data_IF_282574355964
#
_entry.id   IF_282574355964
#
_cell.length_a   1.000
_cell.length_b   1.000
_cell.length_c   1.000
_cell.angle_alpha   90.00
_cell.angle_beta   90.00
_cell.angle_gamma   90.00
#
_symmetry.space_group_name_H-M   'P 1'
#
loop_
_entity.id
_entity.type
_entity.pdbx_description
1 polymer ?
#
# COMPACT_ATOMS: atom_id res chain seq x y z
N UNK A 1 -10.97 21.40 -19.23
CA UNK A 1 -11.77 21.77 -18.13
C UNK A 1 -10.31 21.15 -16.95
N UNK A 2 -10.11 22.77 -16.03
CA UNK A 2 -9.31 22.48 -14.97
C UNK A 2 -9.60 21.10 -14.33
N UNK A 3 -9.10 20.16 -13.98
CA UNK A 3 -8.86 19.12 -13.38
C UNK A 3 -9.24 19.75 -11.85
N UNK A 4 -8.80 20.72 -10.96
CA UNK A 4 -8.92 20.97 -9.80
C UNK A 4 -10.29 22.26 -9.55
N UNK A 5 -10.61 22.61 -10.86
CA UNK A 5 -11.53 23.50 -10.49
C UNK A 5 -12.36 24.21 -9.78
N UNK A 6 -13.00 22.61 -8.75
CA UNK A 6 -14.02 22.88 -8.16
C UNK A 6 -13.34 22.65 -6.52
N UNK A 7 -11.82 22.73 -5.99
CA UNK A 7 -11.33 22.67 -4.69
C UNK A 7 -11.41 23.58 -4.54
N UNK A 8 -11.50 23.42 -2.74
CA UNK A 8 -11.05 25.33 -1.98
C UNK A 8 -9.65 25.43 -1.71
N UNK A 9 -8.65 26.26 -2.07
CA UNK A 9 -7.60 26.55 -1.79
C UNK A 9 -7.23 26.47 -0.36
N UNK A 10 -6.05 25.35 -0.13
CA UNK A 10 -5.59 25.98 1.74
C UNK A 10 -4.05 26.48 1.24
N UNK A 11 -4.04 27.22 1.91
CA UNK A 11 -2.60 28.31 1.91
C UNK A 11 -1.39 27.20 2.45
N UNK A 12 -0.25 27.32 2.05
CA UNK A 12 1.09 27.03 2.68
C UNK A 12 1.24 25.60 2.37
N UNK A 13 0.64 25.15 1.07
CA UNK A 13 0.79 23.85 0.33
C UNK A 13 0.32 23.21 -0.81
N UNK A 14 0.94 22.64 -1.51
CA UNK A 14 0.17 22.04 -2.60
C UNK A 14 -1.20 21.66 -2.34
N UNK A 15 -1.82 22.06 -3.41
CA UNK A 15 -3.21 22.27 -3.35
C UNK A 15 -3.83 20.21 -3.15
N UNK A 16 -5.14 20.16 -2.54
CA UNK A 16 -5.31 18.62 -2.32
C UNK A 16 -5.69 17.80 -3.97
N UNK A 17 -5.40 18.45 -4.32
CA UNK A 17 -5.99 18.06 -6.26
C UNK A 17 -4.43 17.50 -6.48
N UNK A 18 -3.33 18.25 -6.23
CA UNK A 18 -1.89 18.47 -6.58
C UNK A 18 -1.28 17.24 -6.06
N UNK A 19 -1.89 16.66 -4.60
CA UNK A 19 -1.47 16.17 -3.74
C UNK A 19 -1.72 14.22 -4.09
N UNK A 20 -3.26 14.71 -4.59
CA UNK A 20 -4.18 13.08 -5.26
C UNK A 20 -3.60 12.62 -6.52
N UNK A 21 -3.01 13.85 -7.13
CA UNK A 21 -3.06 13.55 -9.00
C UNK A 21 -1.48 13.63 -9.07
N UNK A 22 -0.56 14.02 -8.32
CA UNK A 22 0.94 13.87 -8.41
C UNK A 22 1.60 13.42 -7.49
N UNK A 23 1.54 13.32 -6.31
CA UNK A 23 2.38 12.92 -5.02
C UNK A 23 1.90 11.35 -5.01
N UNK A 24 0.46 11.00 -4.48
CA UNK A 24 -0.10 10.37 -3.94
C UNK A 24 0.17 8.71 -5.35
N UNK A 25 0.41 8.46 -6.61
CA UNK A 25 0.92 7.83 -7.21
C UNK A 25 1.97 7.26 -7.42
N UNK A 26 3.03 8.30 -7.10
CA UNK A 26 4.63 8.27 -7.27
C UNK A 26 5.08 6.54 -6.19
N UNK A 27 4.83 6.29 -5.15
CA UNK A 27 5.03 5.42 -4.48
C UNK A 27 4.76 3.85 -5.43
N UNK A 28 3.22 3.86 -5.96
CA UNK A 28 3.02 2.99 -6.97
C UNK A 28 3.62 3.09 -8.22
N UNK A 29 4.34 3.94 -8.71
CA UNK A 29 5.20 3.89 -10.19
C UNK A 29 6.51 3.79 -9.72
N UNK A 30 7.02 3.88 -8.80
CA UNK A 30 8.09 3.11 -8.15
C UNK A 30 8.10 1.91 -7.65
N UNK A 31 7.10 1.50 -7.25
CA UNK A 31 7.23 -0.49 -7.06
C UNK A 31 7.16 -0.99 -8.15
N UNK A 32 6.27 -0.68 -9.51
CA UNK A 32 5.83 -1.26 -10.96
C UNK A 32 7.45 -0.87 -11.30
N UNK A 33 7.78 -0.24 -11.62
CA UNK A 33 9.24 0.29 -12.27
C UNK A 33 10.20 -0.61 -11.21
N UNK A 34 9.95 -0.70 -10.12
CA UNK A 34 11.39 -1.51 -9.37
C UNK A 34 10.92 -2.96 -9.29
N UNK A 35 9.66 -3.48 -9.22
CA UNK A 35 9.08 -4.87 -9.52
C UNK A 35 9.63 -5.42 -11.18
N UNK A 36 9.59 -4.39 -12.37
CA UNK A 36 9.65 -5.01 -13.51
C UNK A 36 11.12 -4.98 -13.90
N UNK A 37 11.91 -4.44 -13.42
CA UNK A 37 13.23 -4.34 -12.93
C UNK A 37 14.01 -5.12 -12.34
N UNK A 38 13.42 -5.62 -11.26
CA UNK A 38 13.88 -6.63 -10.30
C UNK A 38 13.46 -8.13 -11.12
N UNK A 39 11.97 -8.34 -12.09
CA UNK A 39 11.47 -9.74 -12.74
C UNK A 39 12.63 -9.78 -13.69
N UNK A 40 13.07 -8.82 -14.64
CA UNK A 40 13.79 -9.14 -15.80
C UNK A 40 15.66 -9.55 -15.24
N UNK A 41 15.65 -9.10 -13.93
CA UNK A 41 16.88 -9.34 -13.94
C UNK A 41 17.38 -10.92 -13.20
N UNK A 42 15.82 -11.17 -12.40
CA UNK A 42 15.95 -12.32 -11.54
C UNK A 42 15.32 -13.73 -12.45
N UNK A 43 14.25 -13.02 -13.30
CA UNK A 43 14.55 -14.25 -14.76
C UNK A 43 15.80 -15.46 -14.59
N UNK A 44 16.70 -14.80 -14.50
CA UNK A 44 18.35 -16.24 -14.70
C UNK A 44 18.24 -16.24 -13.26
N UNK A 45 18.30 -15.90 -12.13
CA UNK A 45 18.94 -16.11 -10.56
C UNK A 45 17.64 -17.19 -9.99
N UNK A 46 18.08 -19.00 -9.88
CA UNK A 46 17.72 -19.86 -8.82
C UNK A 46 18.04 -18.95 -7.30
N UNK A 47 16.76 -18.02 -6.72
CA UNK A 47 16.88 -17.32 -5.65
C UNK A 47 16.33 -18.85 -4.96
N UNK A 48 16.89 -18.86 -3.42
CA UNK A 48 16.23 -19.57 -2.44
C UNK A 48 15.15 -19.50 -1.94
N UNK A 49 14.51 -19.99 -2.49
CA UNK A 49 13.04 -19.70 -2.04
C UNK A 49 12.76 -20.06 -0.54
N UNK A 50 12.14 -19.60 0.44
CA UNK A 50 11.82 -19.94 1.52
C UNK A 50 10.57 -20.10 1.65
N UNK A 51 10.18 -21.57 2.96
CA UNK A 51 8.93 -20.95 3.41
C UNK A 51 8.56 -20.05 4.14
N UNK A 52 7.47 -19.49 3.99
CA UNK A 52 7.16 -18.23 4.61
C UNK A 52 7.01 -18.61 6.12
N UNK A 53 7.39 -17.79 7.09
CA UNK A 53 7.69 -18.02 8.46
C UNK A 53 6.45 -18.22 8.97
N UNK A 54 5.46 -16.83 9.00
CA UNK A 54 4.37 -16.67 10.07
C UNK A 54 3.23 -18.04 9.23
N UNK A 55 2.12 -18.11 10.61
CA UNK A 55 1.21 -19.03 10.29
C UNK A 55 0.16 -18.88 9.33
N UNK A 56 -0.42 -19.81 8.22
CA UNK A 56 -0.87 -19.92 6.88
C UNK A 56 -2.25 -18.81 7.13
N UNK A 57 -2.82 -19.14 8.41
CA UNK A 57 -4.10 -18.03 9.01
C UNK A 57 -4.16 -16.41 8.48
N UNK A 58 -2.66 -16.07 9.19
CA UNK A 58 -2.67 -14.86 9.33
C UNK A 58 -1.81 -14.53 7.41
N UNK A 59 -1.59 -15.30 7.30
CA UNK A 59 -1.20 -14.76 5.34
C UNK A 59 -2.81 -14.75 4.53
N UNK A 60 -3.77 -15.57 4.66
CA UNK A 60 -5.29 -14.89 4.34
C UNK A 60 -5.77 -14.06 5.17
N UNK A 61 -5.29 -13.85 6.18
CA UNK A 61 -6.41 -12.21 6.62
C UNK A 61 -5.34 -10.81 6.10
N UNK A 62 -3.89 -11.20 5.85
CA UNK A 62 -3.35 -10.53 5.34
C UNK A 62 -3.90 -9.86 3.58
N UNK A 63 -3.85 -11.41 2.97
CA UNK A 63 -4.38 -11.29 1.58
C UNK A 63 -5.69 -10.64 1.20
N UNK A 64 -6.54 -11.27 2.44
CA UNK A 64 -7.92 -10.39 1.86
C UNK A 64 -8.03 -8.64 2.32
N UNK A 65 -6.50 -8.38 3.62
CA UNK A 65 -6.95 -6.78 3.79
C UNK A 65 -6.47 -6.44 2.71
N UNK A 66 -5.33 -6.91 1.67
CA UNK A 66 -4.85 -5.63 0.67
C UNK A 66 -5.80 -5.83 -0.14
N UNK A 67 -7.15 -7.40 -0.56
CA UNK A 67 -8.17 -7.16 -1.51
C UNK A 67 -9.03 -5.80 -0.86
N UNK A 68 -9.54 -5.87 -0.12
CA UNK A 68 -10.22 -4.83 1.08
C UNK A 68 -9.79 -3.19 1.14
N UNK A 69 -8.11 -2.98 0.93
CA UNK A 69 -7.68 -2.12 0.60
C UNK A 69 -7.89 -1.78 -0.77
N UNK A 70 -7.59 -2.24 -1.62
CA UNK A 70 -7.99 -2.45 -3.08
C UNK A 70 -9.54 -1.83 -3.15
N UNK A 71 -10.65 -2.42 -3.09
CA UNK A 71 -12.09 -2.22 -2.95
C UNK A 71 -12.05 -0.35 -2.40
N UNK A 72 -11.49 -0.68 -0.82
CA UNK A 72 -11.55 0.95 -0.16
C UNK A 72 -11.12 2.02 -1.53
N UNK A 73 -9.85 1.83 -2.25
CA UNK A 73 -9.11 2.81 -3.22
C UNK A 73 -10.13 2.69 -4.50
N UNK A 74 -10.88 1.87 -4.97
CA UNK A 74 -11.92 1.97 -5.89
C UNK A 74 -13.18 2.85 -5.71
N UNK A 75 -13.45 2.59 -4.12
CA UNK A 75 -14.49 2.95 -3.71
C UNK A 75 -14.08 4.81 -3.89
N UNK A 76 -13.05 5.32 -3.32
CA UNK A 76 -12.37 6.53 -2.84
C UNK A 76 -12.67 7.14 -4.50
N UNK A 77 -12.02 6.71 -5.27
CA UNK A 77 -11.86 6.97 -6.80
C UNK A 77 -13.16 7.09 -7.37
N UNK A 78 -14.04 6.59 -7.19
CA UNK A 78 -15.93 6.26 -7.38
C UNK A 78 -15.81 7.82 -6.92
N UNK A 79 -16.26 7.71 -5.77
CA UNK A 79 -16.42 9.21 -4.92
C UNK A 79 -15.79 10.62 -5.24
N UNK A 80 -14.65 10.50 -5.85
CA UNK A 80 -14.35 11.55 -6.44
C UNK A 80 -14.20 11.98 -8.24
N UNK A 81 -14.78 10.70 -8.65
CA UNK A 81 -15.20 10.84 -10.05
C UNK A 81 -16.97 11.69 -10.24
N UNK A 82 -17.68 11.01 -9.35
CA UNK A 82 -19.55 11.32 -8.77
C UNK A 82 -19.08 13.17 -8.29
N UNK A 83 -18.21 13.37 -7.23
CA UNK A 83 -17.84 14.71 -7.01
C UNK A 83 -17.37 15.64 -7.76
N UNK A 84 -16.61 15.17 -9.16
CA UNK A 84 -15.87 15.96 -10.25
C UNK A 84 -14.78 16.65 -9.28
N UNK A 85 -14.02 16.26 -8.55
CA UNK A 85 -12.61 16.61 -7.84
C UNK A 85 -11.87 16.15 -8.09
N UNK A 86 -11.37 15.76 -9.73
CA UNK A 86 -10.64 15.30 -10.19
C UNK A 86 -9.49 13.97 -9.55
N UNK A 87 -9.45 13.00 -10.87
CA UNK A 87 -8.89 11.42 -10.49
C UNK A 87 -7.43 11.56 -11.05
N UNK A 88 -7.01 12.26 -11.53
CA UNK A 88 -5.65 12.16 -12.09
C UNK A 88 -5.01 11.16 -12.09
N UNK A 89 -3.70 10.84 -11.36
CA UNK A 89 -2.76 9.68 -11.78
C UNK A 89 -3.41 8.79 -10.60
N UNK A 90 -4.59 8.76 -10.05
CA UNK A 90 -4.95 7.97 -8.65
C UNK A 90 -5.68 6.63 -9.35
N UNK A 91 -5.79 6.50 -10.19
CA UNK A 91 -5.87 4.67 -11.12
C UNK A 91 -4.44 4.35 -10.92
N UNK A 92 -3.85 4.64 -11.02
CA UNK A 92 -2.21 3.74 -10.62
C UNK A 92 -2.22 3.27 -9.62
N UNK A 93 -2.76 3.65 -8.22
CA UNK A 93 -2.52 2.94 -7.54
C UNK A 93 -3.13 1.54 -6.84
N UNK A 94 -4.54 1.50 -7.80
CA UNK A 94 -5.55 0.10 -7.32
C UNK A 94 -4.27 -0.94 -8.97
N UNK A 95 -3.70 -0.45 -9.80
CA UNK A 95 -2.84 -0.90 -10.71
C UNK A 95 -1.56 -1.90 -9.69
N UNK A 96 -0.85 -0.57 -9.21
CA UNK A 96 -0.12 -1.36 -8.21
C UNK A 96 -0.70 -2.10 -7.25
N UNK A 97 -1.33 -2.50 -6.45
CA UNK A 97 -2.24 -2.71 -5.19
C UNK A 97 -2.49 -4.40 -6.01
N UNK A 98 -3.51 -4.45 -7.19
CA UNK A 98 -3.47 -5.28 -7.88
C UNK A 98 -1.97 -6.17 -8.18
N UNK A 99 -1.09 -5.56 -8.31
CA UNK A 99 0.36 -6.10 -8.69
C UNK A 99 0.50 -6.84 -7.48
N UNK A 100 0.12 -6.20 -5.82
CA UNK A 100 0.68 -6.76 -4.86
C UNK A 100 0.06 -7.87 -4.22
N UNK A 101 -1.36 -7.99 -5.01
CA UNK A 101 -2.16 -9.16 -4.60
C UNK A 101 -1.47 -10.33 -5.75
N UNK A 102 -0.98 -9.87 -6.98
CA UNK A 102 -0.90 -11.23 -7.91
C UNK A 102 1.51 -11.62 -7.03
N UNK A 103 1.44 -10.74 -6.40
CA UNK A 103 3.11 -11.33 -5.82
C UNK A 103 2.75 -12.45 -4.68
N UNK A 104 1.55 -11.33 -3.36
CA UNK A 104 0.95 -12.10 -2.59
C UNK A 104 0.71 -13.64 -2.84
N UNK A 105 -0.26 -14.07 -3.84
CA UNK A 105 -0.93 -14.69 -4.53
C UNK A 105 0.06 -16.07 -4.89
N UNK A 106 1.58 -15.47 -5.47
CA UNK A 106 2.31 -15.95 -6.11
C UNK A 106 3.37 -16.80 -4.79
N UNK A 107 3.71 -16.00 -3.98
CA UNK A 107 4.36 -15.99 -2.39
C UNK A 107 3.58 -17.00 -1.74
N UNK A 108 2.30 -17.45 -2.19
CA UNK A 108 1.79 -18.10 -1.18
C UNK A 108 2.69 -19.93 -0.86
N UNK A 109 3.17 -20.35 -1.82
CA UNK A 109 4.12 -21.17 -1.98
C UNK A 109 5.71 -21.18 -1.59
N UNK A 110 6.27 -20.38 -1.56
CA UNK A 110 7.41 -19.87 -1.54
C UNK A 110 7.74 -18.57 -1.48
N UNK A 111 8.42 -18.21 -0.24
CA UNK A 111 8.09 -16.44 -0.18
C UNK A 111 10.33 -15.72 -0.56
N UNK A 112 10.25 -14.85 -1.39
CA UNK A 112 11.34 -14.33 -0.77
C UNK A 112 11.91 -13.21 -0.76
N UNK A 113 12.83 -13.24 0.18
CA UNK A 113 13.56 -12.22 0.84
C UNK A 113 13.25 -10.86 0.08
N UNK A 114 13.55 -10.61 -0.95
CA UNK A 114 13.50 -9.95 -2.05
C UNK A 114 12.32 -9.17 -2.39
N UNK A 115 11.06 -9.62 -2.40
CA UNK A 115 10.05 -9.26 -2.60
C UNK A 115 9.39 -8.85 -1.43
N UNK A 116 9.20 -9.92 0.06
CA UNK A 116 9.33 -8.62 1.17
C UNK A 116 9.76 -7.63 1.47
N UNK A 117 11.01 -7.42 1.04
CA UNK A 117 11.52 -5.99 1.20
C UNK A 117 11.02 -5.26 0.04
N UNK A 118 10.41 -5.53 -1.21
CA UNK A 118 10.17 -4.61 -2.04
C UNK A 118 8.72 -3.77 -1.85
N UNK A 119 7.81 -5.08 -1.02
CA UNK A 119 6.52 -4.90 -0.22
C UNK A 119 6.58 -3.85 0.71
N UNK A 120 7.67 -4.11 1.69
CA UNK A 120 8.21 -3.28 2.79
C UNK A 120 8.24 -2.01 2.34
N UNK A 121 9.09 -1.82 1.02
CA UNK A 121 9.85 -0.83 0.67
C UNK A 121 8.00 -0.10 0.33
N UNK A 122 7.28 -0.64 -0.52
CA UNK A 122 6.00 -0.21 -0.77
C UNK A 122 5.17 0.09 -0.04
N UNK A 123 4.99 -0.58 1.21
CA UNK A 123 4.21 0.07 2.04
C UNK A 123 4.56 1.19 3.14
N UNK A 124 5.68 1.38 3.48
CA UNK A 124 6.67 2.33 3.76
C UNK A 124 6.04 3.59 3.28
N UNK A 125 6.25 3.48 1.36
CA UNK A 125 6.35 4.66 1.39
C UNK A 125 5.17 5.16 0.82
N UNK A 126 4.20 4.45 0.55
CA UNK A 126 2.56 4.66 0.30
C UNK A 126 2.36 5.22 1.40
N UNK A 127 2.05 4.85 2.66
CA UNK A 127 2.18 4.73 3.97
C UNK A 127 2.55 6.19 4.34
N UNK A 128 3.86 6.80 4.31
CA UNK A 128 3.97 8.45 4.37
C UNK A 128 3.48 9.18 3.86
N UNK A 129 2.70 8.91 2.34
CA UNK A 129 2.57 9.78 1.38
C UNK A 129 0.80 9.65 2.16
N UNK A 130 0.38 9.00 2.35
CA UNK A 130 -0.93 8.82 2.72
C UNK A 130 -1.40 9.39 4.09
N UNK A 131 -0.23 9.63 5.29
CA UNK A 131 -0.39 9.97 6.37
C UNK A 131 0.17 11.74 6.18
N UNK A 132 0.89 12.00 5.01
CA UNK A 132 0.63 13.54 4.65
C UNK A 132 -1.16 13.70 4.31
N UNK A 133 -1.69 12.96 3.14
CA UNK A 133 -2.66 12.90 2.46
C UNK A 133 -3.62 13.26 3.68
N UNK A 134 -4.01 12.61 4.81
CA UNK A 134 -4.52 12.54 6.25
C UNK A 134 -4.71 13.57 6.68
N UNK A 135 -3.50 14.05 6.92
CA UNK A 135 -3.18 15.35 7.88
C UNK A 135 -3.98 16.61 7.28
N UNK A 136 -3.88 16.37 6.07
CA UNK A 136 -4.64 17.70 4.72
C UNK A 136 -5.50 17.76 4.77
N UNK A 137 -6.91 16.59 5.00
CA UNK A 137 -7.89 16.38 5.02
C UNK A 137 -8.32 16.66 6.06
N UNK A 138 -7.72 16.60 7.10
CA UNK A 138 -8.38 16.83 8.58
C UNK A 138 -8.21 18.37 8.73
N UNK A 139 -7.48 19.03 8.00
CA UNK A 139 -7.46 20.54 7.98
C UNK A 139 -8.42 20.95 6.94
N UNK A 140 -8.97 20.30 6.00
CA UNK A 140 -9.89 20.65 5.08
C UNK A 140 -11.20 20.30 5.33
N UNK A 141 -11.60 19.50 6.68
CA UNK A 141 -12.53 19.14 6.97
C UNK A 141 -12.57 19.94 8.05
N UNK A 142 -12.26 20.79 9.11
CA UNK A 142 -12.27 22.04 9.81
C UNK A 142 -12.27 22.87 8.99
N UNK A 143 -12.44 23.42 7.69
CA UNK A 143 -12.28 24.51 6.94
C UNK A 143 -13.75 24.43 6.16
N UNK A 144 -14.25 23.28 5.44
CA UNK A 144 -15.20 22.83 4.82
C UNK A 144 -16.56 23.70 5.35
N UNK A 145 -17.22 24.68 4.55
CA UNK A 145 -18.54 25.71 4.72
C UNK A 145 -19.05 25.22 3.01
N UNK A 146 -20.45 24.09 4.02
CA UNK A 146 -21.58 24.17 2.65
C UNK A 146 -21.47 22.84 3.15
N UNK A 147 -22.39 22.11 2.05
CA UNK A 147 -22.81 20.06 1.51
C UNK A 147 -22.32 20.24 0.64
N UNK A 148 -20.94 19.71 0.26
CA UNK A 148 -20.89 19.34 -1.04
C UNK A 148 -21.13 17.91 -1.48
N UNK A 149 -20.97 17.39 -2.41
CA UNK A 149 -21.57 16.09 -2.93
C UNK A 149 -20.64 14.83 -2.21
N UNK A 150 -19.72 14.94 -1.88
CA UNK A 150 -18.79 14.34 -1.32
C UNK A 150 -18.11 15.25 0.28
N UNK A 151 -18.77 14.89 0.92
CA UNK A 151 -18.51 16.00 2.48
C UNK A 151 -16.87 15.58 2.68
N UNK A 152 -16.02 16.40 3.08
CA UNK A 152 -14.81 16.51 3.97
C UNK A 152 -14.60 15.20 4.93
N UNK A 153 -15.32 15.08 5.62
CA UNK A 153 -15.30 13.99 7.05
C UNK A 153 -15.49 12.72 6.39
N UNK A 154 -16.49 12.27 4.75
CA UNK A 154 -16.11 10.97 4.71
C UNK A 154 -15.34 11.04 3.70
N UNK A 155 -14.58 12.04 3.14
CA UNK A 155 -13.32 11.79 2.70
C UNK A 155 -11.81 11.83 3.18
N UNK A 156 -12.19 11.88 4.67
CA UNK A 156 -11.37 11.87 5.80
C UNK A 156 -11.37 10.43 5.64
N UNK A 157 -12.08 10.24 6.51
CA UNK A 157 -12.49 8.92 7.41
C UNK A 157 -11.81 7.97 6.06
N UNK A 158 -12.44 7.88 5.12
CA UNK A 158 -12.31 6.77 4.29
C UNK A 158 -10.37 6.44 3.91
N UNK A 159 -9.15 7.56 3.94
CA UNK A 159 -8.45 7.75 3.99
C UNK A 159 -7.39 7.51 5.03
N UNK A 160 -8.08 7.82 6.10
CA UNK A 160 -7.37 7.51 7.32
C UNK A 160 -7.52 5.68 7.59
N UNK A 161 -8.70 5.34 7.11
CA UNK A 161 -9.08 3.63 6.39
C UNK A 161 -7.56 2.71 6.06
N UNK A 162 -7.50 4.00 4.68
CA UNK A 162 -6.40 2.98 3.62
C UNK A 162 -5.04 3.84 4.27
N UNK A 163 -5.10 4.61 5.31
CA UNK A 163 -3.22 4.59 5.98
C UNK A 163 -3.20 4.07 7.37
N UNK A 164 -4.41 3.50 7.73
CA UNK A 164 -4.52 1.99 9.22
C UNK A 164 -3.56 0.88 8.66
N UNK A 165 -4.60 0.72 7.32
CA UNK A 165 -4.11 -0.49 6.27
C UNK A 165 -2.99 -0.54 5.90
N UNK A 166 -2.63 0.63 5.41
CA UNK A 166 -0.84 0.74 4.94
C UNK A 166 -0.32 0.37 6.24
N UNK A 167 -0.45 0.74 7.47
CA UNK A 167 0.63 0.60 8.57
C UNK A 167 0.23 -0.92 8.93
N UNK A 168 -0.37 -1.17 9.14
CA UNK A 168 -0.81 -2.81 8.88
C UNK A 168 0.15 -3.78 8.33
N UNK A 169 0.19 -3.49 7.01
CA UNK A 169 0.35 -4.39 5.77
C UNK A 169 2.22 -3.70 6.10
N UNK A 170 2.45 -2.73 6.74
CA UNK A 170 4.14 -2.39 6.58
C UNK A 170 4.49 -3.26 7.94
N UNK A 171 3.76 -3.31 8.74
CA UNK A 171 3.87 -4.04 10.48
C UNK A 171 3.94 -5.68 10.28
N UNK A 172 3.11 -5.95 9.16
CA UNK A 172 3.28 -7.44 8.76
C UNK A 172 4.48 -7.99 8.22
N UNK A 173 4.84 -7.09 7.22
CA UNK A 173 5.97 -7.62 6.56
C UNK A 173 7.51 -7.45 7.58
N UNK A 174 7.15 -6.32 7.95
CA UNK A 174 8.28 -6.07 9.17
C UNK A 174 9.01 -7.65 10.15
N UNK A 175 7.53 -8.05 10.70
CA UNK A 175 7.19 -8.91 11.15
C UNK A 175 8.27 -10.15 10.62
N UNK A 176 7.63 -10.43 9.42
CA UNK A 176 8.23 -11.60 8.73
C UNK A 176 9.34 -11.29 8.43
N UNK A 177 9.75 -10.12 7.86
CA UNK A 177 11.62 -9.78 8.00
C UNK A 177 12.44 -10.62 9.02
N UNK A 178 11.76 -9.79 10.33
CA UNK A 178 12.67 -10.46 11.36
C UNK A 178 12.73 -11.10 11.67
N UNK A 179 11.20 -12.71 11.80
CA UNK A 179 11.37 -13.75 11.63
C UNK A 179 12.31 -14.32 10.80
N UNK A 180 12.36 -14.04 9.60
CA UNK A 180 13.15 -14.55 8.49
C UNK A 180 14.83 -14.42 8.78
N UNK A 181 15.50 -13.50 9.21
CA UNK A 181 16.14 -13.03 10.09
C UNK A 181 16.93 -14.05 11.37
N UNK A 182 15.89 -14.44 12.02
CA UNK A 182 16.14 -15.41 13.20
C UNK A 182 17.66 -16.06 12.89
N UNK A 183 18.16 -16.33 13.65
CA UNK A 183 19.06 -17.49 13.32
C UNK A 183 19.04 -18.74 13.05
N UNK A 184 19.72 -19.01 11.79
CA UNK A 184 19.16 -20.53 11.37
C UNK A 184 19.36 -21.55 12.67
N UNK A 185 18.73 -22.07 12.95
CA UNK A 185 18.31 -22.84 14.06
C UNK A 185 19.75 -23.93 14.06
N UNK A 186 20.25 -24.34 14.85
CA UNK A 186 21.52 -25.64 15.04
C UNK A 186 20.58 -26.99 14.40
N UNK A 187 21.15 -27.42 13.42
CA UNK A 187 20.67 -29.13 13.43
C UNK A 187 20.51 -29.37 14.59
N UNK A 188 19.28 -30.07 14.80
CA UNK A 188 18.73 -30.69 15.87
C UNK A 188 19.38 -31.88 15.73
N UNK A 189 20.68 -32.07 16.39
CA UNK A 189 21.49 -33.54 16.57
C UNK A 189 20.47 -34.56 17.71
N UNK A 190 19.89 -35.42 17.08
CA UNK A 190 19.23 -36.18 18.13
C UNK A 190 20.71 -37.37 18.81
N UNK A 191 20.43 -36.69 19.91
CA UNK A 191 21.21 -37.40 20.36
C UNK A 191 20.68 -38.52 21.37
N UNK A 192 21.41 -39.70 20.64
CA UNK A 192 21.10 -40.82 21.54
C UNK A 192 19.73 -41.56 21.76
N UNK A 193 19.66 -42.25 21.06
CA UNK A 193 19.09 -43.49 21.82
C UNK A 193 19.57 -44.89 21.26
N UNK A 194 20.16 -45.23 21.98
CA UNK A 194 20.73 -46.96 21.89
C UNK A 194 20.38 -47.55 23.19
#
# INVERSE_FOLDING_TARGET
>A
MPLCSHRLPIPGSPSTCTLDTAIVPIPSFCFIATFFLLHLRFIKSKINAGSPTYPKWLHYVYFVLVIAALGMTLLEIARLVVADLGVGLLPITPVALALAIVILWHERRARTRIMSYLLSGYWLFILVVEIVKTVRLHVLEQKEVGKPAYPASDMWLDNVVLTALYALFLCTEFVELALSRGPAGEPFELRGVR
#
